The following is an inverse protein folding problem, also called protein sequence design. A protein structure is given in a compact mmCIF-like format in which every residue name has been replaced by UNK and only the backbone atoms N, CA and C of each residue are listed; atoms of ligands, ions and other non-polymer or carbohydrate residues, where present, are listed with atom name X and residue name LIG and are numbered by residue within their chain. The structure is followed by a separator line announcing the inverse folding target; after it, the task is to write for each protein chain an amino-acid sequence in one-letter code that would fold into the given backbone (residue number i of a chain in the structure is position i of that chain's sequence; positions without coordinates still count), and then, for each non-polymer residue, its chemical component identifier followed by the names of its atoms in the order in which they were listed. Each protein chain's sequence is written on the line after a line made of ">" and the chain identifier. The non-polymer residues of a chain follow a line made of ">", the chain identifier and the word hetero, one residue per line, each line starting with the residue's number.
data_IF_734091706790
#
_entry.id   IF_734091706790
#
_cell.length_a   1.000
_cell.length_b   1.000
_cell.length_c   1.000
_cell.angle_alpha   90.00
_cell.angle_beta   90.00
_cell.angle_gamma   90.00
#
_symmetry.space_group_name_H-M   'P 1'
#
loop_
_entity.id
_entity.type
_entity.pdbx_description
1 polymer ?
#
# COMPACT_ATOMS: atom_id res chain seq x y z
N UNK A 1 -8.76 2.61 -2.78
CA UNK A 1 -9.50 3.66 -3.00
C UNK A 1 -9.23 4.30 -4.27
N UNK A 2 -9.29 3.25 -4.87
CA UNK A 2 -9.11 4.20 -6.35
C UNK A 2 -10.02 5.33 -7.22
N UNK A 3 -11.76 5.39 -6.28
CA UNK A 3 -12.81 6.16 -6.78
C UNK A 3 -13.20 7.02 -5.56
N UNK A 4 -12.29 7.09 -4.44
CA UNK A 4 -12.57 8.60 -3.39
C UNK A 4 -12.01 9.64 -4.26
N UNK A 5 -13.07 10.63 -3.99
CA UNK A 5 -12.53 11.96 -4.48
C UNK A 5 -13.40 12.68 -3.41
N UNK A 6 -12.74 13.97 -2.91
CA UNK A 6 -13.53 15.37 -1.86
C UNK A 6 -14.77 15.52 -2.31
N UNK A 7 -15.31 16.57 -1.80
CA UNK A 7 -17.03 17.13 -2.58
C UNK A 7 -16.62 18.29 -3.55
N UNK A 8 -15.21 18.57 -3.87
CA UNK A 8 -14.98 19.12 -5.36
C UNK A 8 -14.12 18.16 -6.65
N UNK A 9 -14.75 16.66 -5.90
CA UNK A 9 -13.92 15.91 -7.38
C UNK A 9 -12.36 15.71 -7.20
N UNK A 10 -11.74 16.28 -6.05
CA UNK A 10 -10.22 16.21 -6.39
C UNK A 10 -9.58 14.48 -5.27
N UNK A 11 -8.80 14.14 -6.41
CA UNK A 11 -8.09 13.04 -5.52
C UNK A 11 -7.08 13.55 -4.07
N UNK A 12 -7.21 12.63 -3.25
CA UNK A 12 -5.88 13.10 -1.90
C UNK A 12 -4.45 12.64 -2.85
N UNK A 13 -3.79 12.78 -2.22
CA UNK A 13 -2.15 12.38 -2.75
C UNK A 13 -1.91 11.52 -1.94
N UNK A 14 -2.15 11.57 -0.82
CA UNK A 14 -1.64 10.64 0.54
C UNK A 14 -1.17 9.06 -0.78
N UNK A 15 -2.15 8.25 -1.19
CA UNK A 15 -1.86 7.19 -1.74
C UNK A 15 -0.48 6.86 -2.65
N UNK A 16 0.25 7.96 -3.40
CA UNK A 16 0.65 8.24 -4.39
C UNK A 16 2.15 8.83 -3.76
N UNK A 17 1.84 9.98 -2.60
CA UNK A 17 3.15 10.46 -1.75
C UNK A 17 3.56 9.62 -0.83
N UNK A 18 2.69 8.88 0.35
CA UNK A 18 3.16 8.59 1.40
C UNK A 18 2.97 7.06 1.90
N UNK A 19 1.55 6.20 1.01
CA UNK A 19 1.74 4.82 0.99
C UNK A 19 2.78 4.12 0.32
N UNK A 20 3.30 3.43 1.58
CA UNK A 20 4.97 2.74 1.48
C UNK A 20 4.52 1.25 0.73
N UNK A 21 3.38 0.68 1.19
CA UNK A 21 3.25 -0.89 1.15
C UNK A 21 1.54 -1.19 0.44
N UNK A 22 0.72 0.02 0.58
CA UNK A 22 -0.55 -0.41 0.04
C UNK A 22 -0.66 -0.78 -1.70
N UNK A 23 -1.15 -1.31 -2.15
CA UNK A 23 -0.85 -1.70 -3.74
C UNK A 23 0.20 -1.59 -4.24
N UNK A 24 0.97 -2.20 -3.48
CA UNK A 24 2.93 -2.55 -4.52
C UNK A 24 3.03 -4.00 -4.23
N UNK A 25 1.86 -4.83 -4.62
CA UNK A 25 2.23 -6.15 -4.14
C UNK A 25 3.45 -6.56 -5.38
N UNK A 26 4.32 -7.10 -4.72
CA UNK A 26 5.57 -7.84 -5.82
C UNK A 26 6.35 -6.20 -6.39
N UNK A 27 6.28 -5.30 -5.80
CA UNK A 27 7.00 -4.14 -5.72
C UNK A 27 8.52 -3.97 -4.94
N UNK A 28 9.06 -3.97 -4.75
CA UNK A 28 10.33 -3.06 -4.18
C UNK A 28 10.32 -2.57 -2.95
N UNK A 29 10.44 -3.22 -1.55
CA UNK A 29 10.40 -2.24 -0.04
C UNK A 29 10.92 -1.18 -0.81
N UNK A 30 10.98 0.15 -0.50
CA UNK A 30 11.38 1.37 -0.40
C UNK A 30 12.49 1.81 0.73
N UNK A 31 12.18 0.79 1.65
CA UNK A 31 13.15 0.80 2.96
C UNK A 31 14.49 -0.37 2.59
N UNK A 32 14.20 -1.20 2.20
CA UNK A 32 14.74 -2.51 2.31
C UNK A 32 15.05 -3.52 0.92
N UNK A 33 14.54 -2.70 -0.06
CA UNK A 33 14.39 -3.55 -1.74
C UNK A 33 13.76 -4.82 -1.23
N UNK A 34 13.14 -5.83 -0.61
CA UNK A 34 12.39 -7.14 -0.50
C UNK A 34 11.04 -6.93 -1.28
N UNK A 35 10.47 -7.85 -2.03
CA UNK A 35 9.37 -7.54 -2.99
C UNK A 35 8.47 -7.33 -1.42
N UNK A 36 7.30 -6.86 -1.95
CA UNK A 36 5.94 -6.08 -0.86
C UNK A 36 5.18 -7.40 -0.86
N UNK A 37 4.82 -8.39 0.09
CA UNK A 37 3.58 -9.47 -0.27
C UNK A 37 2.61 -8.70 -0.02
N UNK A 38 1.26 -9.34 -0.54
CA UNK A 38 0.42 -9.56 -0.25
C UNK A 38 -0.47 -10.34 0.45
N UNK A 39 -0.97 -10.78 1.88
CA UNK A 39 -1.71 -11.69 2.62
C UNK A 39 -3.09 -11.46 2.93
N UNK A 40 -3.84 -12.65 2.99
CA UNK A 40 -4.65 -12.59 3.73
C UNK A 40 -5.12 -12.26 5.42
N UNK A 41 -5.63 -11.43 6.04
CA UNK A 41 -5.90 -11.91 7.49
C UNK A 41 -6.80 -11.63 7.95
N UNK A 42 -7.37 -12.59 8.57
CA UNK A 42 -9.08 -12.30 8.84
C UNK A 42 -10.38 -11.75 8.09
N UNK A 43 -9.46 -12.46 6.45
CA UNK A 43 -10.78 -12.09 5.51
C UNK A 43 -10.20 -10.77 4.44
N UNK A 44 -9.19 -10.15 5.02
CA UNK A 44 -8.89 -8.61 4.70
C UNK A 44 -7.43 -9.07 3.75
N UNK A 45 -7.25 -8.74 3.09
CA UNK A 45 -5.97 -8.24 2.41
C UNK A 45 -5.01 -7.23 2.65
N UNK A 46 -4.35 -7.94 3.18
CA UNK A 46 -3.20 -6.74 3.79
C UNK A 46 -1.72 -7.14 2.92
N UNK A 47 -1.05 -5.65 3.08
CA UNK A 47 0.09 -5.82 2.29
C UNK A 47 1.48 -5.03 3.07
N UNK A 48 2.12 -6.10 2.89
CA UNK A 48 3.33 -6.07 4.01
C UNK A 48 4.34 -6.18 3.70
N UNK A 49 5.12 -5.58 4.40
CA UNK A 49 6.85 -6.00 3.83
C UNK A 49 7.31 -6.80 5.02
N UNK A 50 7.79 -8.35 4.70
CA UNK A 50 8.14 -9.20 6.02
C UNK A 50 9.21 -9.02 6.55
N UNK A 51 10.44 -8.16 5.96
CA UNK A 51 11.49 -8.04 6.08
C UNK A 51 11.92 -6.63 7.03
N UNK A 52 10.57 -5.90 7.22
CA UNK A 52 11.07 -4.47 7.27
C UNK A 52 9.72 -4.40 8.75
N UNK A 53 8.51 -5.34 8.86
CA UNK A 53 7.54 -5.26 9.63
C UNK A 53 7.82 -6.88 9.79
N UNK A 54 8.09 -7.07 11.42
CA UNK A 54 8.19 -8.43 12.11
C UNK A 54 7.16 -7.96 13.67
#
# INVERSE_FOLDING_TARGET
>A
ARNYVDSQGMRGEYLELHAQVFNRSGQVCARCGHPIDKIRVAGRGTHICSKCQK
#
